data_IF_605889922425
#
_entry.id   IF_605889922425
#
_cell.length_a   1.000
_cell.length_b   1.000
_cell.length_c   1.000
_cell.angle_alpha   90.00
_cell.angle_beta   90.00
_cell.angle_gamma   90.00
#
_symmetry.space_group_name_H-M   'P 1'
#
loop_
_entity.id
_entity.type
_entity.pdbx_description
1 polymer ?
#
# COMPACT_ATOMS: atom_id res chain seq x y z
N UNK A 1 -54.45 -40.80 -44.77
CA UNK A 1 -52.23 -40.71 -44.24
C UNK A 1 -52.11 -39.26 -44.01
N UNK A 2 -52.47 -38.76 -45.32
CA UNK A 2 -52.13 -36.90 -45.43
C UNK A 2 -51.73 -36.31 -44.39
N UNK A 3 -53.35 -36.28 -43.90
CA UNK A 3 -53.66 -35.23 -42.60
C UNK A 3 -53.11 -35.29 -41.34
N UNK A 4 -52.67 -36.91 -40.81
CA UNK A 4 -52.05 -37.45 -39.89
C UNK A 4 -50.30 -37.00 -40.08
N UNK A 5 -50.08 -36.77 -41.43
CA UNK A 5 -48.83 -35.75 -41.88
C UNK A 5 -48.30 -34.68 -41.70
N UNK A 6 -49.52 -33.89 -41.89
CA UNK A 6 -49.76 -32.29 -41.86
C UNK A 6 -49.65 -31.84 -40.65
N UNK A 7 -50.88 -32.59 -39.49
CA UNK A 7 -50.62 -32.45 -37.99
C UNK A 7 -49.21 -32.53 -37.05
N UNK A 8 -48.31 -33.45 -37.93
CA UNK A 8 -47.20 -33.50 -37.24
C UNK A 8 -46.27 -32.56 -37.82
N UNK A 9 -46.23 -32.25 -38.99
CA UNK A 9 -45.49 -30.77 -39.49
C UNK A 9 -45.83 -29.91 -38.48
N UNK A 10 -46.94 -29.28 -38.61
CA UNK A 10 -47.36 -28.37 -38.04
C UNK A 10 -46.73 -28.25 -35.99
N UNK A 11 -47.46 -28.86 -35.72
CA UNK A 11 -46.57 -29.86 -34.09
C UNK A 11 -45.10 -29.39 -34.17
N UNK A 12 -44.02 -29.40 -35.27
CA UNK A 12 -42.82 -30.07 -35.29
C UNK A 12 -42.07 -28.17 -35.89
N UNK A 13 -43.10 -27.64 -36.63
CA UNK A 13 -42.82 -26.42 -37.17
C UNK A 13 -43.16 -25.22 -35.81
N UNK A 14 -44.17 -25.25 -34.89
CA UNK A 14 -44.35 -24.81 -33.79
C UNK A 14 -44.11 -24.77 -32.71
N UNK A 15 -43.21 -26.18 -32.39
CA UNK A 15 -41.98 -26.30 -31.67
C UNK A 15 -40.80 -25.34 -31.62
N UNK A 16 -39.78 -25.51 -32.82
CA UNK A 16 -39.44 -25.08 -33.64
C UNK A 16 -39.10 -23.75 -33.64
N UNK A 17 -40.49 -23.09 -33.68
CA UNK A 17 -40.63 -21.07 -33.63
C UNK A 17 -40.47 -20.97 -32.04
N UNK A 18 -40.91 -21.67 -30.93
CA UNK A 18 -41.47 -21.38 -29.78
C UNK A 18 -39.42 -21.52 -28.72
N UNK A 19 -38.91 -22.49 -28.98
CA UNK A 19 -38.05 -22.91 -29.18
C UNK A 19 -36.84 -21.40 -29.55
N UNK A 20 -36.83 -20.89 -30.80
CA UNK A 20 -36.22 -19.98 -31.63
C UNK A 20 -36.46 -18.90 -30.54
N UNK A 21 -38.21 -18.33 -30.19
CA UNK A 21 -37.79 -17.16 -29.25
C UNK A 21 -37.28 -16.71 -28.16
N UNK A 22 -37.63 -18.23 -27.35
CA UNK A 22 -36.67 -18.22 -26.14
C UNK A 22 -34.97 -17.96 -26.07
N UNK A 23 -34.18 -18.52 -27.08
CA UNK A 23 -32.54 -18.06 -26.64
C UNK A 23 -32.34 -16.68 -27.08
N UNK A 24 -33.38 -15.69 -27.84
CA UNK A 24 -33.10 -14.70 -28.15
C UNK A 24 -32.62 -13.78 -27.83
N UNK A 25 -33.39 -13.83 -26.17
CA UNK A 25 -33.54 -13.02 -24.91
C UNK A 25 -32.36 -12.92 -24.14
N UNK A 26 -31.62 -14.69 -23.65
CA UNK A 26 -30.61 -14.78 -23.45
C UNK A 26 -29.10 -14.14 -24.15
N UNK A 27 -29.48 -14.66 -25.70
CA UNK A 27 -28.28 -13.77 -26.46
C UNK A 27 -28.23 -12.59 -26.37
N UNK A 28 -29.01 -11.50 -26.21
CA UNK A 28 -29.52 -10.29 -25.73
C UNK A 28 -28.44 -9.69 -24.46
N UNK A 29 -28.75 -10.69 -23.06
CA UNK A 29 -29.01 -10.53 -22.19
C UNK A 29 -26.94 -11.02 -22.05
N UNK A 30 -26.08 -11.77 -22.71
CA UNK A 30 -25.14 -12.06 -22.80
C UNK A 30 -24.07 -11.15 -23.58
N UNK A 31 -25.03 -10.69 -24.76
CA UNK A 31 -24.16 -9.40 -25.41
C UNK A 31 -24.19 -7.89 -24.45
N UNK A 32 -25.03 -7.15 -23.65
CA UNK A 32 -24.76 -6.25 -23.26
C UNK A 32 -24.35 -6.64 -21.88
N UNK A 33 -24.06 -7.60 -21.03
CA UNK A 33 -22.90 -7.87 -19.79
C UNK A 33 -21.18 -8.04 -20.88
N UNK A 34 -21.97 -8.48 -22.03
CA UNK A 34 -19.75 -8.19 -22.74
C UNK A 34 -19.61 -7.34 -22.71
N UNK A 35 -20.66 -6.29 -22.96
CA UNK A 35 -20.37 -4.67 -23.66
C UNK A 35 -19.83 -4.21 -22.28
N UNK A 36 -20.81 -4.58 -21.33
CA UNK A 36 -20.58 -3.82 -19.86
C UNK A 36 -18.93 -4.39 -19.22
N UNK A 37 -18.86 -5.62 -19.69
CA UNK A 37 -17.03 -6.10 -18.94
C UNK A 37 -16.51 -5.27 -20.10
N UNK A 38 -16.33 -5.15 -21.17
CA UNK A 38 -15.23 -4.34 -22.18
C UNK A 38 -15.11 -3.09 -21.85
N UNK A 39 -16.68 -2.48 -21.36
CA UNK A 39 -16.03 -1.11 -20.80
C UNK A 39 -15.40 -1.39 -19.47
N UNK A 40 -15.49 -1.71 -18.33
CA UNK A 40 -14.50 -2.23 -17.50
C UNK A 40 -13.43 -2.10 -18.00
N UNK A 41 -13.03 -3.25 -18.80
CA UNK A 41 -12.08 -3.58 -19.09
C UNK A 41 -11.32 -2.67 -19.63
N UNK A 42 -11.54 -1.47 -20.54
CA UNK A 42 -11.43 -0.46 -21.11
C UNK A 42 -11.02 0.65 -19.99
N UNK A 43 -11.69 0.95 -19.15
CA UNK A 43 -11.31 1.89 -17.78
C UNK A 43 -10.51 1.43 -17.36
N UNK A 44 -10.04 0.28 -16.86
CA UNK A 44 -9.33 -0.67 -15.85
C UNK A 44 -7.66 -0.21 -16.90
N UNK A 45 -7.69 -0.62 -18.18
CA UNK A 45 -6.54 -0.43 -18.89
C UNK A 45 -6.20 0.88 -18.72
N UNK A 46 -7.22 1.87 -18.85
CA UNK A 46 -6.91 3.74 -18.51
C UNK A 46 -6.23 3.50 -17.29
N UNK A 47 -6.95 3.39 -16.37
CA UNK A 47 -6.22 3.68 -15.09
C UNK A 47 -4.64 2.89 -14.81
N UNK A 48 -4.48 1.69 -15.35
CA UNK A 48 -3.16 0.75 -15.11
C UNK A 48 -1.90 2.02 -16.47
N UNK A 49 -2.55 2.53 -17.54
CA UNK A 49 -1.94 3.17 -17.88
C UNK A 49 -1.16 4.46 -17.87
N UNK A 50 -2.52 5.16 -16.79
CA UNK A 50 -2.11 6.53 -15.99
C UNK A 50 -1.05 6.09 -14.99
N UNK A 51 -1.20 5.14 -13.80
CA UNK A 51 -0.36 4.37 -12.96
C UNK A 51 0.79 4.58 -13.50
N UNK A 52 1.01 3.72 -14.71
CA UNK A 52 2.29 3.71 -14.78
C UNK A 52 3.16 4.64 -15.25
N UNK A 53 2.11 5.92 -16.24
CA UNK A 53 3.16 7.27 -16.67
C UNK A 53 3.22 7.95 -15.22
N UNK A 54 2.80 7.99 -13.96
CA UNK A 54 3.16 8.60 -12.74
C UNK A 54 4.01 7.37 -11.63
N UNK A 55 4.47 6.02 -12.26
CA UNK A 55 5.39 5.82 -11.87
C UNK A 55 6.94 5.99 -13.04
N UNK A 56 6.55 6.31 -14.09
CA UNK A 56 7.97 6.37 -14.60
C UNK A 56 8.22 7.92 -14.53
N UNK A 57 7.26 8.94 -13.85
CA UNK A 57 8.00 10.15 -13.50
C UNK A 57 8.37 10.11 -12.21
N UNK A 58 8.28 9.22 -11.00
CA UNK A 58 8.92 9.07 -9.82
C UNK A 58 10.43 8.24 -10.16
N UNK A 59 10.40 7.39 -11.11
CA UNK A 59 11.42 7.26 -11.41
C UNK A 59 12.85 8.09 -11.48
N UNK A 60 12.33 8.71 -12.80
CA UNK A 60 12.91 10.32 -13.11
C UNK A 60 13.37 10.44 -12.14
N UNK A 61 12.27 11.18 -11.47
CA UNK A 61 12.62 12.30 -9.96
C UNK A 61 13.61 11.64 -9.27
N UNK A 62 13.37 10.32 -8.73
CA UNK A 62 14.48 9.60 -8.41
C UNK A 62 16.10 9.33 -8.75
N UNK A 63 16.27 9.45 -10.02
CA UNK A 63 17.52 9.50 -10.57
C UNK A 63 18.18 10.77 -10.40
N UNK A 64 17.13 11.67 -10.98
CA UNK A 64 17.32 13.40 -10.53
C UNK A 64 18.33 13.73 -9.69
N UNK A 65 17.28 13.19 -8.33
CA UNK A 65 17.61 13.08 -6.89
C UNK A 65 18.80 12.61 -6.57
N UNK A 66 19.61 11.06 -6.95
CA UNK A 66 20.27 10.17 -7.05
C UNK A 66 21.55 10.94 -7.66
N UNK A 67 21.93 11.65 -8.41
CA UNK A 67 22.52 12.29 -9.44
C UNK A 67 23.11 13.27 -8.59
N UNK A 68 22.08 14.11 -8.09
CA UNK A 68 22.43 15.54 -7.40
C UNK A 68 22.96 14.86 -5.66
N UNK A 69 22.67 13.76 -5.23
CA UNK A 69 23.66 13.29 -4.08
C UNK A 69 25.17 12.84 -4.46
N UNK A 70 25.22 12.48 -5.57
CA UNK A 70 26.58 11.60 -5.78
C UNK A 70 27.13 13.28 -5.98
N UNK A 71 26.74 14.61 -6.83
CA UNK A 71 27.01 15.41 -7.21
C UNK A 71 27.91 16.35 -5.44
N UNK A 72 26.72 16.20 -4.63
CA UNK A 72 27.25 16.19 -3.67
C UNK A 72 28.20 15.48 -2.16
N UNK A 73 27.90 14.51 -2.81
CA UNK A 73 29.00 13.38 -2.28
C UNK A 73 30.62 13.62 -1.97
N UNK A 74 30.83 14.13 -3.55
CA UNK A 74 32.00 14.03 -4.34
C UNK A 74 33.08 15.32 -3.49
N UNK A 75 32.47 15.35 -2.48
CA UNK A 75 33.48 16.97 -1.99
C UNK A 75 34.36 15.71 -0.63
N UNK A 76 35.70 15.24 -0.69
CA UNK A 76 36.25 15.09 0.38
C UNK A 76 37.38 16.62 0.69
N UNK A 77 36.96 16.89 1.62
CA UNK A 77 37.26 18.01 2.32
C UNK A 77 39.13 17.96 2.70
N UNK A 78 40.04 18.39 2.02
CA UNK A 78 41.58 18.01 2.33
C UNK A 78 41.85 18.05 3.86
N UNK A 79 41.78 16.62 4.38
CA UNK A 79 42.52 16.56 5.73
C UNK A 79 43.81 16.49 5.84
N UNK A 80 44.65 17.08 6.69
CA UNK A 80 46.22 16.79 6.37
C UNK A 80 47.07 15.88 6.79
N UNK A 81 48.25 15.56 6.57
CA UNK A 81 48.90 14.29 7.25
C UNK A 81 49.27 14.16 8.54
N UNK A 82 49.32 13.38 9.01
CA UNK A 82 50.61 13.08 9.98
C UNK A 82 49.83 12.95 11.56
N UNK A 83 49.82 11.44 11.88
CA UNK A 83 50.54 11.13 12.94
C UNK A 83 50.07 9.61 13.20
N UNK A 84 51.25 8.71 12.55
CA UNK A 84 51.10 7.50 13.14
C UNK A 84 51.86 7.39 14.80
N UNK A 85 51.22 6.28 15.75
CA UNK A 85 51.86 5.75 16.62
C UNK A 85 50.95 4.99 17.14
N UNK A 86 51.08 3.46 17.07
CA UNK A 86 50.75 2.64 18.19
C UNK A 86 50.91 2.66 19.59
N UNK A 87 50.05 2.33 20.21
CA UNK A 87 50.53 1.45 21.44
C UNK A 87 48.96 0.80 22.33
N UNK A 88 49.00 -0.30 21.89
CA UNK A 88 48.04 -1.08 22.87
C UNK A 88 48.63 -1.14 24.81
N UNK A 89 47.52 -1.36 25.36
CA UNK A 89 47.63 -1.53 26.83
C UNK A 89 47.52 -0.64 28.12
N UNK A 90 46.12 -0.40 28.76
CA UNK A 90 46.36 -0.71 30.09
C UNK A 90 44.75 -1.26 30.27
N UNK A 91 44.83 -1.76 31.20
CA UNK A 91 43.86 -2.25 31.79
C UNK A 91 42.87 -1.27 32.72
N UNK A 92 41.44 -1.75 33.00
CA UNK A 92 40.61 -1.58 34.22
C UNK A 92 41.12 -1.18 35.35
N UNK A 93 39.81 -0.28 35.65
CA UNK A 93 39.58 0.06 36.45
C UNK A 93 38.01 0.24 37.00
N UNK A 94 37.69 -0.68 37.78
CA UNK A 94 36.32 -0.89 38.37
C UNK A 94 35.28 -0.05 39.49
N UNK A 95 34.26 -0.22 39.46
CA UNK A 95 33.37 0.14 40.84
C UNK A 95 33.21 2.24 40.82
N UNK A 96 31.78 2.17 40.67
CA UNK A 96 31.01 2.30 41.86
C UNK A 96 30.14 2.20 41.87
N UNK A 97 29.11 1.48 42.56
CA UNK A 97 27.65 1.76 42.47
C UNK A 97 27.31 2.64 43.54
N UNK A 98 26.32 3.56 44.02
CA UNK A 98 25.59 3.54 45.09
C UNK A 98 24.48 4.06 45.08
N UNK A 99 22.98 3.82 45.56
CA UNK A 99 22.06 4.16 45.11
C UNK A 99 21.54 5.38 45.82
N UNK A 100 20.19 5.71 45.90
CA UNK A 100 19.04 5.56 46.45
C UNK A 100 18.47 7.60 47.38
N UNK A 101 17.22 7.33 46.60
CA UNK A 101 16.00 8.36 47.35
C UNK A 101 14.58 7.44 46.28
N UNK A 102 14.08 7.26 47.69
CA UNK A 102 13.49 5.90 47.58
C UNK A 102 11.60 6.92 48.22
N UNK A 103 10.65 6.80 47.35
CA UNK A 103 9.27 6.75 47.71
C UNK A 103 8.61 6.38 46.78
N UNK A 104 7.89 5.05 46.33
CA UNK A 104 6.93 4.09 46.86
C UNK A 104 5.44 4.52 46.30
N UNK A 105 4.73 3.96 45.83
CA UNK A 105 4.19 2.77 45.21
C UNK A 105 3.09 3.16 44.54
N UNK A 106 2.55 2.64 43.39
CA UNK A 106 1.51 1.55 42.53
C UNK A 106 1.81 1.41 41.29
N UNK A 107 2.33 0.30 41.05
CA UNK A 107 1.51 -1.02 39.99
C UNK A 107 1.37 -1.02 38.60
N UNK A 108 1.78 -0.94 37.54
CA UNK A 108 1.58 -1.66 36.43
C UNK A 108 2.55 -1.73 35.30
N UNK A 109 3.45 -2.04 35.15
CA UNK A 109 3.82 -2.95 34.22
C UNK A 109 4.60 -1.40 32.48
N UNK A 110 6.23 -1.46 32.47
CA UNK A 110 6.89 -1.04 31.40
C UNK A 110 7.08 -0.07 30.62
N UNK A 111 7.75 0.99 30.08
CA UNK A 111 8.48 1.55 29.73
C UNK A 111 8.10 3.16 29.42
N UNK A 112 8.29 3.75 30.35
CA UNK A 112 9.21 5.00 30.00
C UNK A 112 8.75 5.66 28.89
N UNK A 113 8.37 6.69 28.55
CA UNK A 113 8.62 8.23 28.01
C UNK A 113 9.62 8.43 26.54
N UNK A 114 8.03 8.43 25.91
CA UNK A 114 8.45 9.78 24.83
C UNK A 114 7.13 9.39 24.38
N UNK A 115 6.25 10.59 24.69
CA UNK A 115 4.99 11.02 23.69
C UNK A 115 5.36 11.57 22.44
N UNK A 116 6.26 11.15 21.86
CA UNK A 116 6.45 11.54 20.17
C UNK A 116 4.82 12.12 19.88
N UNK A 117 5.42 12.69 18.60
CA UNK A 117 4.40 13.38 17.82
C UNK A 117 3.33 11.70 17.28
N UNK A 118 2.42 11.99 17.27
CA UNK A 118 1.27 10.66 17.13
C UNK A 118 1.72 10.24 15.68
N UNK A 119 1.64 8.92 15.28
CA UNK A 119 2.20 8.41 14.42
C UNK A 119 1.58 8.32 13.40
N UNK A 120 0.09 8.30 13.36
CA UNK A 120 -1.04 8.07 11.94
C UNK A 120 -0.64 9.25 10.96
N UNK A 121 -0.71 8.96 9.66
CA UNK A 121 -0.84 9.48 8.55
C UNK A 121 -2.86 10.04 7.80
N UNK A 122 -3.01 11.18 7.76
CA UNK A 122 -3.82 12.06 7.64
C UNK A 122 -4.71 11.53 5.90
N UNK A 123 -5.82 11.12 5.44
CA UNK A 123 -6.24 11.15 4.16
C UNK A 123 -5.25 12.79 3.43
N UNK A 124 -4.47 13.68 3.89
CA UNK A 124 -3.81 14.33 2.79
C UNK A 124 -2.48 13.90 3.01
N UNK A 125 -2.24 12.36 3.63
CA UNK A 125 -1.19 11.96 3.71
C UNK A 125 0.27 12.57 4.30
N UNK A 126 0.08 13.31 5.19
CA UNK A 126 0.99 14.36 6.55
C UNK A 126 0.77 13.31 7.47
N UNK A 127 1.70 13.54 8.18
CA UNK A 127 1.75 12.83 9.86
C UNK A 127 0.81 13.96 10.93
N UNK A 128 -0.08 13.03 11.63
CA UNK A 128 -0.65 13.92 12.73
C UNK A 128 -0.06 15.17 13.55
N UNK A 129 -0.29 15.86 13.59
CA UNK A 129 -0.05 17.50 14.40
C UNK A 129 -0.02 16.96 16.04
N UNK A 130 -1.14 15.98 16.46
CA UNK A 130 -1.27 15.82 17.66
C UNK A 130 -0.20 15.15 18.23
N UNK A 131 0.14 15.04 19.42
CA UNK A 131 1.29 14.22 20.49
C UNK A 131 0.65 13.03 20.83
N UNK A 132 0.91 11.51 20.87
CA UNK A 132 0.62 10.49 21.37
C UNK A 132 0.29 10.36 22.57
N UNK A 133 -0.84 9.91 23.04
CA UNK A 133 -1.47 9.46 24.40
C UNK A 133 -0.09 8.84 24.99
N UNK A 134 0.33 9.10 26.64
CA UNK A 134 1.37 8.28 26.90
C UNK A 134 0.89 6.51 27.13
N UNK A 135 1.99 6.03 26.87
CA UNK A 135 1.94 4.47 26.87
C UNK A 135 0.86 4.09 25.43
N UNK A 136 0.92 4.80 24.34
CA UNK A 136 -0.10 4.92 22.80
C UNK A 136 1.28 5.56 21.59
N UNK A 137 1.28 4.84 20.72
CA UNK A 137 1.78 5.68 19.38
C UNK A 137 0.80 6.67 18.74
N UNK A 138 -0.29 6.71 18.90
CA UNK A 138 -1.44 7.55 18.58
C UNK A 138 -2.14 8.35 19.55
N UNK A 139 -2.41 9.45 18.83
CA UNK A 139 -3.46 10.47 19.57
C UNK A 139 -4.60 9.98 20.15
N UNK A 140 -5.68 10.87 21.02
CA UNK A 140 -7.08 10.72 20.75
C UNK A 140 -8.02 10.14 19.90
N UNK A 141 -7.56 11.03 18.53
CA UNK A 141 -8.42 11.18 17.47
C UNK A 141 -8.17 9.52 16.73
N UNK A 142 -6.77 8.74 16.97
CA UNK A 142 -6.42 7.98 16.11
C UNK A 142 -6.14 6.73 17.05
N UNK A 143 -6.48 6.89 17.69
CA UNK A 143 -6.73 5.60 19.38
C UNK A 143 -8.30 4.29 18.40
N UNK A 144 -7.71 3.70 17.54
CA UNK A 144 -8.52 2.68 17.23
C UNK A 144 -8.14 1.26 17.51
#
# INVERSE_FOLDING_TARGET
>A
MKDKILKIFVLLFSSILFISCASSEDLSRSENQIKDLDSKVNSLQQEVAFLKGKIESIEKILMNINNQIIQLQLMPNMVTPDNTSTEQDLLNLKTNTNSKTKTSIDKKSSSETSSGRCQAITQKGTQCKRNAKPGSKYCWQHQK
#
